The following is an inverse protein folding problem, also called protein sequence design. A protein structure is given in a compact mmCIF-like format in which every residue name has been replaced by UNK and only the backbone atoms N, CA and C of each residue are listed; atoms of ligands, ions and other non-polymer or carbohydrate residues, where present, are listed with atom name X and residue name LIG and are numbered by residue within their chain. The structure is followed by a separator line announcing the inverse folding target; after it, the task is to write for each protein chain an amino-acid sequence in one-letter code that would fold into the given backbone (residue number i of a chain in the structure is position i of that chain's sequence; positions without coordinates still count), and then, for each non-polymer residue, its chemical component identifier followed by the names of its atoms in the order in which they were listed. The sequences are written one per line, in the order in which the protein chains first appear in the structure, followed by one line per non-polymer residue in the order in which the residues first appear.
data_IF_364921468802
#
_entry.id   IF_364921468802
#
_cell.length_a   1.000
_cell.length_b   1.000
_cell.length_c   1.000
_cell.angle_alpha   90.00
_cell.angle_beta   90.00
_cell.angle_gamma   90.00
#
_symmetry.space_group_name_H-M   'P 1'
#
loop_
_entity.id
_entity.type
_entity.pdbx_description
1 polymer ?
#
# COMPACT_ATOMS: atom_id res chain seq x y z
N UNK A 1 14.36 -36.22 39.92
CA UNK A 1 14.27 -35.22 38.81
C UNK A 1 14.86 -34.43 38.55
N UNK A 2 15.93 -34.10 37.64
CA UNK A 2 16.19 -33.50 36.80
C UNK A 2 15.65 -31.82 35.97
N UNK A 3 15.79 -30.82 36.66
CA UNK A 3 14.99 -29.73 36.03
C UNK A 3 16.04 -29.37 34.74
N UNK A 4 15.14 -29.38 33.35
CA UNK A 4 15.83 -29.18 32.08
C UNK A 4 15.18 -27.42 32.23
N UNK A 5 16.47 -27.01 32.33
CA UNK A 5 16.79 -25.42 32.20
C UNK A 5 16.37 -25.16 30.97
N UNK A 6 14.81 -24.61 30.77
CA UNK A 6 14.49 -23.86 29.28
C UNK A 6 15.70 -22.89 28.72
N UNK A 7 16.07 -23.04 27.69
CA UNK A 7 16.34 -21.54 26.93
C UNK A 7 15.02 -20.71 27.20
N UNK A 8 15.73 -19.30 26.52
CA UNK A 8 14.69 -19.14 26.27
C UNK A 8 14.62 -18.81 24.77
N UNK A 9 13.61 -19.09 23.67
CA UNK A 9 13.32 -18.91 22.49
C UNK A 9 13.54 -17.91 22.36
N UNK A 10 15.05 -16.79 21.99
CA UNK A 10 14.60 -15.73 20.97
C UNK A 10 14.37 -15.84 19.87
N UNK A 11 13.21 -16.02 19.25
CA UNK A 11 12.95 -15.81 18.02
C UNK A 11 12.40 -14.18 17.83
N UNK A 12 13.91 -13.88 17.79
CA UNK A 12 13.49 -12.59 16.81
C UNK A 12 13.93 -12.75 15.30
N UNK A 13 13.41 -12.79 14.25
CA UNK A 13 13.45 -12.54 13.17
C UNK A 13 13.98 -11.83 12.87
N UNK A 14 15.85 -11.06 12.61
CA UNK A 14 16.06 -9.75 12.29
C UNK A 14 15.76 -9.62 10.70
N UNK A 15 14.29 -9.20 10.73
CA UNK A 15 14.42 -8.39 9.22
C UNK A 15 14.07 -7.27 9.80
N UNK A 16 15.52 -6.32 9.76
CA UNK A 16 15.55 -5.00 9.76
C UNK A 16 14.25 -4.16 8.72
N UNK A 17 13.74 -3.24 9.20
CA UNK A 17 12.89 -1.89 8.34
C UNK A 17 13.43 -1.49 7.54
N UNK A 18 13.28 -1.67 6.01
CA UNK A 18 14.17 -1.38 5.07
C UNK A 18 12.52 -0.38 4.47
N UNK A 19 13.22 0.26 3.15
CA UNK A 19 12.41 1.22 2.78
C UNK A 19 12.58 1.48 1.09
N UNK A 20 12.09 1.50 0.72
CA UNK A 20 12.28 1.51 -1.25
C UNK A 20 11.35 2.32 -1.86
N UNK A 21 12.41 3.22 -2.22
CA UNK A 21 11.64 4.18 -2.98
C UNK A 21 11.44 3.41 -4.76
N UNK A 22 10.34 4.11 -4.86
CA UNK A 22 10.07 3.93 -6.37
C UNK A 22 10.07 4.99 -7.00
N UNK A 23 10.34 6.49 -6.87
CA UNK A 23 9.97 7.30 -7.58
C UNK A 23 8.79 8.01 -7.49
N UNK A 24 8.73 9.55 -7.87
CA UNK A 24 7.74 10.80 -6.91
C UNK A 24 7.87 10.45 -5.78
N UNK A 25 6.49 9.90 -4.95
CA UNK A 25 6.24 10.07 -3.42
C UNK A 25 6.14 8.64 -3.14
N UNK A 26 6.00 7.34 -3.95
CA UNK A 26 5.93 6.42 -3.77
C UNK A 26 7.29 5.51 -2.82
N UNK A 27 6.54 5.11 -1.63
CA UNK A 27 7.78 4.73 -0.70
C UNK A 27 6.90 3.07 0.24
N UNK A 28 7.75 1.75 -0.34
CA UNK A 28 7.49 0.64 0.48
C UNK A 28 8.14 0.52 2.07
N UNK A 29 7.31 0.95 2.80
CA UNK A 29 8.19 0.78 4.17
C UNK A 29 7.85 -1.26 4.27
N UNK A 30 8.45 -2.35 4.50
CA UNK A 30 8.51 -3.07 5.05
C UNK A 30 9.37 -3.76 5.94
N UNK A 31 8.84 -4.75 7.17
CA UNK A 31 9.61 -4.96 8.71
C UNK A 31 9.74 -6.63 8.25
N UNK A 32 9.63 -7.05 6.81
CA UNK A 32 9.85 -8.62 6.44
C UNK A 32 8.40 -9.51 6.72
N UNK A 33 7.32 -8.88 7.65
CA UNK A 33 6.21 -9.47 7.99
C UNK A 33 4.99 -8.45 7.55
N UNK A 34 4.73 -7.49 7.76
CA UNK A 34 3.87 -6.31 7.27
C UNK A 34 4.77 -5.38 6.27
N UNK A 35 3.43 -4.77 5.44
CA UNK A 35 4.29 -3.44 4.77
C UNK A 35 3.14 -2.25 5.04
N UNK A 36 3.75 -0.96 4.85
CA UNK A 36 3.29 -0.01 4.14
C UNK A 36 3.58 0.69 3.09
N UNK A 37 2.48 1.12 1.86
CA UNK A 37 2.80 1.68 0.79
C UNK A 37 2.36 2.97 1.28
N UNK A 38 3.06 4.02 0.43
CA UNK A 38 2.64 5.67 0.59
C UNK A 38 2.37 6.01 -1.07
N UNK A 39 1.04 6.36 -1.14
CA UNK A 39 0.91 6.34 -2.64
C UNK A 39 0.36 5.89 -3.67
N UNK A 40 1.19 4.76 -3.77
CA UNK A 40 1.10 3.12 -4.46
C UNK A 40 1.53 3.98 -6.17
N UNK A 41 2.06 4.98 -6.81
CA UNK A 41 1.79 5.48 -7.95
C UNK A 41 3.01 5.10 -8.66
N UNK A 42 2.52 3.90 -9.70
CA UNK A 42 3.55 2.96 -10.52
C UNK A 42 2.93 3.12 -12.36
N UNK A 43 2.12 3.54 -12.42
CA UNK A 43 1.55 3.72 -13.88
C UNK A 43 2.11 4.76 -15.18
N UNK A 44 2.81 5.86 -13.91
CA UNK A 44 3.57 6.67 -14.81
C UNK A 44 3.35 7.23 -16.06
N UNK A 45 2.02 7.39 -16.77
CA UNK A 45 1.79 8.01 -17.99
C UNK A 45 2.41 9.17 -18.42
N UNK A 46 2.75 9.47 -19.13
CA UNK A 46 3.21 10.68 -20.14
C UNK A 46 2.09 12.01 -20.05
N UNK A 47 3.02 13.55 -20.10
CA UNK A 47 2.50 14.40 -19.69
C UNK A 47 1.26 14.21 -21.04
N UNK A 48 1.87 14.53 -22.13
CA UNK A 48 1.52 14.29 -23.41
C UNK A 48 -0.33 13.29 -22.97
N UNK A 49 -0.30 12.11 -22.53
CA UNK A 49 -1.35 11.32 -22.65
C UNK A 49 -1.99 11.92 -21.37
N UNK A 50 -1.79 12.65 -20.00
CA UNK A 50 -2.47 13.05 -19.32
C UNK A 50 -3.47 14.40 -19.98
N UNK A 51 -2.97 15.21 -20.71
CA UNK A 51 -3.67 16.54 -21.02
C UNK A 51 -4.78 15.83 -22.18
N UNK A 52 -4.40 14.74 -23.67
CA UNK A 52 -5.09 14.44 -24.12
C UNK A 52 -6.26 13.23 -24.41
N UNK A 53 -6.08 12.62 -22.82
CA UNK A 53 -7.15 11.30 -23.35
C UNK A 53 -6.62 11.18 -21.42
N UNK A 54 -8.61 10.03 -21.16
CA UNK A 54 -8.28 9.57 -19.63
C UNK A 54 -7.33 8.69 -19.14
N UNK A 55 -6.72 8.48 -18.67
CA UNK A 55 -5.37 8.04 -18.20
C UNK A 55 -6.01 7.17 -17.32
N UNK A 56 -5.35 5.66 -17.33
CA UNK A 56 -5.63 4.67 -16.71
C UNK A 56 -3.90 3.57 -16.02
N UNK A 57 -4.51 2.92 -14.89
CA UNK A 57 -3.31 1.87 -14.64
C UNK A 57 -2.85 1.30 -15.36
N UNK A 58 -2.01 0.83 -15.77
CA UNK A 58 -1.03 -0.07 -16.64
C UNK A 58 -1.03 -1.33 -15.05
N UNK A 59 -1.96 -2.40 -15.53
CA UNK A 59 -2.51 -3.64 -14.92
C UNK A 59 -1.76 -4.31 -15.52
N UNK A 60 -0.69 -4.34 -16.18
CA UNK A 60 0.17 -6.05 -16.13
C UNK A 60 1.55 -5.89 -15.26
N UNK A 61 2.12 -4.32 -15.46
CA UNK A 61 3.27 -3.71 -14.45
C UNK A 61 2.62 -3.46 -12.81
N UNK A 62 1.41 -3.16 -12.47
CA UNK A 62 0.90 -3.50 -11.43
C UNK A 62 0.83 -4.95 -10.79
N UNK A 63 0.58 -5.85 -11.20
CA UNK A 63 0.72 -7.47 -11.10
C UNK A 63 2.05 -8.03 -11.10
N UNK A 64 3.37 -7.31 -11.82
CA UNK A 64 4.43 -7.96 -11.54
C UNK A 64 5.05 -7.14 -10.89
N UNK A 65 4.69 -6.01 -9.66
CA UNK A 65 5.20 -5.33 -8.93
C UNK A 65 4.65 -5.98 -7.98
N UNK A 66 3.41 -6.47 -7.12
CA UNK A 66 2.65 -6.94 -6.63
C UNK A 66 3.41 -8.34 -6.12
N UNK A 67 3.94 -8.91 -7.53
CA UNK A 67 4.77 -10.33 -7.03
C UNK A 67 5.88 -10.10 -6.83
N UNK A 68 6.72 -9.28 -7.38
CA UNK A 68 8.32 -8.91 -7.28
C UNK A 68 8.70 -8.17 -5.46
N UNK A 69 7.65 -7.78 -4.80
CA UNK A 69 7.62 -6.80 -3.70
C UNK A 69 7.18 -7.58 -2.92
N UNK A 70 5.89 -8.81 -3.15
CA UNK A 70 5.17 -9.50 -1.89
C UNK A 70 4.27 -8.71 -1.59
N UNK A 71 3.47 -7.56 -2.25
CA UNK A 71 2.42 -6.38 -1.82
C UNK A 71 0.84 -7.28 -1.29
N UNK A 72 1.37 -8.48 -1.29
CA UNK A 72 0.13 -9.35 -0.46
C UNK A 72 0.32 -8.89 0.59
N UNK A 73 1.50 -8.60 1.60
CA UNK A 73 1.91 -8.33 3.18
C UNK A 73 1.63 -6.88 3.00
N UNK A 74 0.67 -5.96 2.31
CA UNK A 74 0.46 -4.65 2.63
C UNK A 74 -0.77 -4.14 3.03
N UNK A 75 -0.42 -3.56 4.90
CA UNK A 75 -1.69 -3.51 5.37
C UNK A 75 -2.56 -2.56 5.24
N UNK A 76 -1.92 -1.16 4.77
CA UNK A 76 -2.47 0.10 4.23
C UNK A 76 -1.67 0.48 3.00
N UNK A 77 -2.11 1.11 2.27
CA UNK A 77 -1.71 2.13 1.09
C UNK A 77 -1.98 3.98 2.03
N UNK A 78 -1.65 4.51 2.57
CA UNK A 78 -1.54 5.54 2.79
C UNK A 78 -1.27 6.46 1.06
N UNK A 79 -2.14 7.52 1.11
CA UNK A 79 -2.69 8.41 0.05
C UNK A 79 -2.09 9.90 1.21
N UNK A 80 -1.04 10.42 0.51
CA UNK A 80 -0.99 11.72 0.85
C UNK A 80 -1.96 13.06 0.55
N UNK A 81 -2.31 12.83 -1.32
CA UNK A 81 -3.43 13.46 -1.20
C UNK A 81 -3.93 13.24 -2.98
N UNK A 82 -5.15 13.90 -3.67
CA UNK A 82 -5.92 12.78 -4.71
C UNK A 82 -5.23 13.11 -5.88
N UNK A 83 -4.30 14.20 -6.01
CA UNK A 83 -3.74 13.96 -7.37
C UNK A 83 -2.89 12.92 -8.02
N UNK A 84 -3.46 12.84 -9.38
CA UNK A 84 -3.21 11.63 -10.07
C UNK A 84 -1.83 10.70 -9.88
N UNK A 85 -0.86 11.92 -9.87
CA UNK A 85 0.56 11.20 -9.29
C UNK A 85 0.53 10.31 -7.80
N UNK A 86 -0.19 10.60 -7.21
CA UNK A 86 -0.71 10.01 -5.85
C UNK A 86 -1.82 8.94 -5.65
N UNK A 87 -2.87 8.73 -6.29
CA UNK A 87 -3.80 7.81 -6.36
C UNK A 87 -4.29 7.04 -7.60
N UNK A 88 -3.64 7.40 -8.83
CA UNK A 88 -4.04 6.88 -10.14
C UNK A 88 -4.23 5.25 -9.77
N UNK A 89 -3.24 4.45 -9.63
CA UNK A 89 -3.54 2.92 -9.39
C UNK A 89 -3.31 1.96 -8.30
N UNK A 90 -4.13 3.15 -7.35
CA UNK A 90 -5.18 2.80 -5.79
C UNK A 90 -5.90 2.20 -6.61
N UNK A 91 -7.12 2.28 -6.77
CA UNK A 91 -7.90 1.70 -7.87
C UNK A 91 -8.02 0.01 -7.78
N UNK A 92 -6.66 0.14 -8.93
CA UNK A 92 -6.60 -1.41 -9.37
C UNK A 92 -5.72 -2.03 -8.51
N UNK A 93 -4.36 -1.27 -7.34
CA UNK A 93 -4.20 -2.30 -5.95
C UNK A 93 -4.70 -2.84 -5.23
N UNK A 94 -5.81 -2.01 -4.66
CA UNK A 94 -7.34 -2.16 -3.69
C UNK A 94 -7.58 -3.60 -4.33
N UNK A 95 -8.03 -4.03 -5.71
CA UNK A 95 -8.24 -5.14 -6.56
C UNK A 95 -7.42 -6.22 -6.75
N UNK A 96 -6.33 -6.06 -6.76
CA UNK A 96 -5.37 -6.99 -6.37
C UNK A 96 -5.24 -7.47 -5.23
N UNK A 97 -5.09 -6.69 -4.24
CA UNK A 97 -4.99 -6.89 -2.52
C UNK A 97 -5.88 -6.57 -1.83
N UNK A 98 -6.84 -7.55 -2.10
CA UNK A 98 -8.66 -7.87 -1.25
C UNK A 98 -8.02 -7.35 0.42
N UNK A 99 -6.98 -7.79 1.05
CA UNK A 99 -6.94 -7.38 2.71
C UNK A 99 -6.26 -5.87 2.86
N UNK A 100 -5.94 -5.31 2.12
CA UNK A 100 -5.46 -3.93 1.92
C UNK A 100 -6.19 -3.06 2.40
N UNK A 101 -6.14 -1.72 3.14
CA UNK A 101 -6.66 -0.78 3.32
C UNK A 101 -6.42 0.21 2.49
N UNK A 102 -6.85 1.63 1.63
CA UNK A 102 -6.66 2.18 1.39
C UNK A 102 -7.18 3.48 2.84
N UNK A 103 -5.87 4.54 3.20
CA UNK A 103 -6.37 5.60 3.51
C UNK A 103 -6.14 6.34 3.33
N UNK A 104 -7.30 7.57 3.40
CA UNK A 104 -7.17 9.01 2.66
C UNK A 104 -8.04 9.86 2.97
N UNK A 105 -8.05 11.07 2.45
CA UNK A 105 -9.10 12.20 2.54
C UNK A 105 -10.22 11.57 1.70
N UNK A 106 -11.34 11.89 1.67
CA UNK A 106 -12.77 11.84 1.08
C UNK A 106 -12.79 11.53 -0.26
N UNK A 107 -11.87 12.56 -0.83
CA UNK A 107 -11.51 12.50 -2.29
C UNK A 107 -10.91 11.46 -2.73
N UNK A 108 -10.17 10.94 -2.18
CA UNK A 108 -8.91 9.70 -2.41
C UNK A 108 -9.79 8.60 -2.48
N UNK A 109 -10.88 8.41 -1.25
CA UNK A 109 -11.86 6.98 -0.98
C UNK A 109 -13.27 7.46 -1.84
N UNK A 110 -13.61 8.31 -2.58
CA UNK A 110 -14.19 8.66 -3.81
C UNK A 110 -13.64 8.20 -4.90
N UNK A 111 -12.57 8.38 -5.39
CA UNK A 111 -11.53 7.77 -6.65
C UNK A 111 -11.71 6.33 -6.50
N UNK A 112 -10.87 5.88 -5.10
CA UNK A 112 -11.08 4.26 -4.59
C UNK A 112 -12.41 3.58 -5.43
N UNK A 113 -13.11 4.22 -4.60
CA UNK A 113 -14.77 3.44 -5.11
C UNK A 113 -15.35 3.70 -6.81
N UNK A 114 -14.14 3.63 -7.18
CA UNK A 114 -14.29 4.08 -8.45
C UNK A 114 -14.20 2.34 -9.18
N UNK A 115 -13.33 1.67 -8.85
CA UNK A 115 -13.58 0.23 -9.10
C UNK A 115 -14.57 -0.20 -8.01
N UNK A 116 -15.26 -1.07 -8.86
CA UNK A 116 -16.55 -1.86 -8.46
C UNK A 116 -16.10 -3.12 -7.34
N UNK A 117 -14.97 -3.70 -7.56
CA UNK A 117 -14.42 -4.59 -6.34
C UNK A 117 -14.00 -3.71 -5.05
N UNK A 118 -13.82 -2.83 -5.11
CA UNK A 118 -13.29 -2.38 -4.00
C UNK A 118 -14.76 -2.35 -2.99
N UNK A 119 -14.15 -2.79 -1.88
CA UNK A 119 -14.82 -3.26 -1.04
C UNK A 119 -15.21 -1.85 0.23
N UNK A 120 -16.38 -1.76 1.25
CA UNK A 120 -16.38 -0.79 2.05
C UNK A 120 -15.37 -0.82 3.48
N UNK A 121 -14.83 -2.32 3.45
CA UNK A 121 -13.88 -2.23 4.39
C UNK A 121 -12.42 -1.95 4.06
N UNK A 122 -12.18 -2.06 2.52
CA UNK A 122 -10.85 -1.16 2.82
C UNK A 122 -10.88 0.28 2.76
N UNK A 123 -12.07 0.60 2.52
CA UNK A 123 -12.22 2.46 2.77
C UNK A 123 -11.96 2.98 4.12
N UNK A 124 -10.56 3.71 4.48
CA UNK A 124 -10.70 3.89 5.49
C UNK A 124 -10.49 5.38 5.65
N UNK A 125 -11.27 6.38 5.90
CA UNK A 125 -11.45 7.86 6.11
C UNK A 125 -10.07 8.43 7.43
N UNK A 126 -9.21 9.23 7.02
CA UNK A 126 -8.16 9.47 7.71
C UNK A 126 -8.92 11.28 7.90
N UNK A 127 -8.46 11.43 9.89
CA UNK A 127 -8.85 12.56 10.73
C UNK A 127 -7.47 12.99 10.65
N UNK A 128 -6.95 14.37 10.78
CA UNK A 128 -5.95 15.07 11.14
C UNK A 128 -5.73 15.10 13.06
N UNK A 129 -4.39 14.56 12.83
CA UNK A 129 -3.88 14.37 14.64
C UNK A 129 -4.44 12.49 15.24
N UNK A 130 -5.17 12.01 14.52
CA UNK A 130 -5.36 10.78 14.22
C UNK A 130 -3.96 9.61 14.62
N UNK A 131 -3.82 8.63 15.42
CA UNK A 131 -3.05 8.00 15.33
C UNK A 131 -3.56 6.98 14.65
N UNK A 132 -2.78 5.99 14.20
CA UNK A 132 -3.67 4.67 13.15
C UNK A 132 -2.52 4.10 13.65
N UNK A 133 -2.33 2.62 14.14
CA UNK A 133 -1.81 1.18 13.59
C UNK A 133 -2.31 0.12 12.90
N UNK A 134 -1.64 -0.15 12.32
CA UNK A 134 -1.46 -1.28 10.98
C UNK A 134 -0.45 -1.98 10.96
N UNK A 135 -0.75 -3.22 11.16
CA UNK A 135 0.14 -4.56 11.58
C UNK A 135 0.83 -4.25 12.42
N UNK A 136 2.54 -4.12 12.44
CA UNK A 136 3.59 -3.67 13.33
C UNK A 136 3.65 -2.26 13.23
N UNK A 137 3.12 -1.75 12.43
CA UNK A 137 3.19 0.06 12.04
C UNK A 137 2.64 0.48 12.85
#
# INVERSE_FOLDING_TARGET
MTLKRGQPQTGISVHGLTVKFFGVSTLLLDDGHDQILIDGFFSRPSLRQVITRPIQSDKLLLEQLVQCHELSRTQAILVSHSHYDHVLDVPALLEMLPETAVVGSPSTLNIARANPKVTPQQLQPIKPGQVQQWGHF
#
